data_IF_962639415853
#
_entry.id   IF_962639415853
#
_cell.length_a   1.000
_cell.length_b   1.000
_cell.length_c   1.000
_cell.angle_alpha   90.00
_cell.angle_beta   90.00
_cell.angle_gamma   90.00
#
_symmetry.space_group_name_H-M   'P 1'
#
loop_
_entity.id
_entity.type
_entity.pdbx_description
1 polymer ?
#
# COMPACT_ATOMS: atom_id res chain seq x y z
N UNK A 1 -12.72 -6.35 -20.41
CA UNK A 1 -11.37 -5.99 -19.43
C UNK A 1 -11.35 -4.67 -18.94
N UNK A 2 -11.63 -4.22 -17.57
CA UNK A 2 -12.22 -3.40 -17.04
C UNK A 2 -10.79 -2.46 -17.30
N UNK A 3 -10.85 -1.27 -17.57
CA UNK A 3 -9.78 -0.30 -18.29
C UNK A 3 -9.06 0.25 -16.31
N UNK A 4 -8.90 -0.37 -15.61
CA UNK A 4 -8.30 0.19 -14.66
C UNK A 4 -7.08 1.17 -15.24
N UNK A 5 -7.68 2.50 -14.58
CA UNK A 5 -7.04 4.12 -15.09
C UNK A 5 -5.81 4.54 -14.31
N UNK A 6 -5.59 3.80 -13.28
CA UNK A 6 -4.59 3.79 -12.06
C UNK A 6 -2.91 3.02 -12.87
N UNK A 7 -2.06 3.67 -12.89
CA UNK A 7 -0.69 2.91 -12.94
C UNK A 7 0.32 3.11 -11.49
N UNK A 8 0.72 2.20 -11.48
CA UNK A 8 2.14 2.30 -10.77
C UNK A 8 3.03 3.80 -11.01
N UNK A 9 3.11 4.67 -9.71
CA UNK A 9 3.63 5.63 -9.86
C UNK A 9 3.07 6.84 -10.18
N UNK A 10 1.38 6.96 -10.40
CA UNK A 10 0.32 7.86 -10.22
C UNK A 10 0.38 8.37 -9.02
N UNK A 11 0.10 9.56 -8.28
CA UNK A 11 0.03 10.73 -7.70
C UNK A 11 -1.52 10.46 -7.21
N UNK A 12 -2.02 9.80 -6.35
CA UNK A 12 -3.84 9.86 -5.46
C UNK A 12 -3.67 10.70 -4.56
N UNK A 13 -5.22 10.76 -4.38
CA UNK A 13 -5.20 11.10 -2.95
C UNK A 13 -6.41 10.46 -2.55
N UNK A 14 -7.11 9.93 -1.60
CA UNK A 14 -7.90 9.37 -0.53
C UNK A 14 -8.97 9.90 -0.54
N UNK A 15 -10.17 9.89 -1.19
CA UNK A 15 -11.65 10.54 -1.27
C UNK A 15 -12.23 10.22 -0.24
N UNK A 16 -12.25 9.08 0.58
CA UNK A 16 -13.16 8.45 1.38
C UNK A 16 -11.86 6.96 2.37
N UNK A 17 -12.69 7.02 3.49
CA UNK A 17 -12.12 5.88 4.59
C UNK A 17 -11.37 6.43 5.61
N UNK A 18 -10.95 6.09 6.87
CA UNK A 18 -9.87 5.95 7.56
C UNK A 18 -8.89 7.11 7.62
N UNK A 19 -8.11 7.00 6.32
CA UNK A 19 -7.06 7.85 5.45
C UNK A 19 -7.46 9.29 4.31
N UNK A 20 -8.78 9.53 4.58
CA UNK A 20 -8.99 10.65 4.10
C UNK A 20 -7.91 11.60 3.89
N UNK A 21 -7.78 12.46 2.67
CA UNK A 21 -7.49 13.11 2.70
C UNK A 21 -5.33 12.81 2.23
N UNK A 22 -5.17 11.53 2.65
CA UNK A 22 -3.75 11.21 2.59
C UNK A 22 -3.14 10.96 1.04
N UNK A 23 -2.15 11.79 0.54
CA UNK A 23 -1.94 11.64 -0.76
C UNK A 23 -0.93 10.82 -0.75
N UNK A 24 -0.40 10.07 -1.89
CA UNK A 24 0.81 9.43 -2.22
C UNK A 24 1.08 8.82 -3.42
N UNK A 25 2.31 8.15 -3.92
CA UNK A 25 2.48 7.51 -5.22
C UNK A 25 1.75 6.22 -4.47
N UNK A 26 1.33 5.44 -6.20
CA UNK A 26 1.15 4.06 -6.20
C UNK A 26 2.14 3.56 -6.45
N UNK A 27 2.62 2.59 -5.05
CA UNK A 27 3.54 1.69 -5.58
C UNK A 27 3.65 0.24 -5.64
N UNK A 28 1.79 -0.18 -6.30
CA UNK A 28 1.52 -1.08 -6.54
C UNK A 28 0.20 -0.99 -7.13
N UNK A 29 -0.09 -1.81 -8.18
CA UNK A 29 -1.84 -1.98 -8.86
C UNK A 29 -2.34 -3.45 -8.45
N UNK A 30 -2.88 -3.63 -7.62
CA UNK A 30 -3.42 -5.28 -7.88
C UNK A 30 -5.02 -5.34 -8.69
N UNK A 31 -4.76 -5.48 -10.09
CA UNK A 31 -6.09 -5.31 -11.11
C UNK A 31 -6.84 -6.63 -10.26
N UNK A 32 -6.66 -7.79 -10.28
CA UNK A 32 -7.21 -9.05 -9.76
C UNK A 32 -8.39 -8.58 -8.47
N UNK A 33 -7.97 -7.86 -7.52
CA UNK A 33 -8.67 -7.29 -6.64
C UNK A 33 -9.66 -5.84 -6.61
N UNK A 34 -9.02 -5.27 -7.96
CA UNK A 34 -9.48 -3.76 -7.72
C UNK A 34 -9.05 -2.71 -6.67
N UNK A 35 -7.74 -3.07 -6.56
CA UNK A 35 -7.44 -2.75 -5.30
C UNK A 35 -5.73 -1.93 -5.34
N UNK A 36 -5.60 -0.97 -5.49
CA UNK A 36 -4.52 -0.23 -5.32
C UNK A 36 -3.45 0.29 -3.89
N UNK A 37 -2.13 -0.16 -3.43
CA UNK A 37 -1.31 0.60 -2.58
C UNK A 37 -0.77 1.55 -2.68
N UNK A 38 -1.21 2.37 -1.71
CA UNK A 38 -0.36 3.91 -1.69
C UNK A 38 0.80 3.75 -0.83
N UNK A 39 1.41 4.64 -1.11
CA UNK A 39 2.77 4.71 -0.20
C UNK A 39 2.11 5.33 1.01
N UNK A 40 2.65 5.23 2.19
CA UNK A 40 2.19 5.69 3.45
C UNK A 40 0.77 5.75 4.33
N UNK A 41 -0.26 4.78 3.35
CA UNK A 41 -1.86 4.16 3.98
C UNK A 41 -1.35 2.59 4.61
N UNK A 42 -0.36 2.48 4.77
CA UNK A 42 -0.72 0.75 5.31
C UNK A 42 -1.00 1.28 6.46
N UNK A 43 -1.98 0.50 7.31
CA UNK A 43 -1.76 -0.52 8.47
C UNK A 43 -0.38 -1.31 8.78
N UNK A 44 0.49 -0.97 9.82
CA UNK A 44 1.07 -1.95 10.04
C UNK A 44 0.90 -3.37 10.42
N UNK A 45 0.76 -4.08 10.18
CA UNK A 45 0.25 -5.61 10.83
C UNK A 45 0.82 -5.83 11.53
N UNK A 46 0.69 -6.06 13.24
CA UNK A 46 1.19 -6.70 14.29
C UNK A 46 1.91 -8.00 14.02
N UNK A 47 3.46 -8.49 13.34
CA UNK A 47 3.91 -9.43 12.92
C UNK A 47 4.74 -10.03 14.16
N UNK A 48 3.79 -11.17 14.30
CA UNK A 48 4.58 -11.84 16.03
C UNK A 48 6.53 -12.13 15.45
N UNK A 49 7.34 -11.87 16.26
CA UNK A 49 8.90 -12.02 16.19
C UNK A 49 8.64 -13.40 15.96
N UNK A 50 9.07 -14.09 14.33
CA UNK A 50 9.35 -15.42 13.89
C UNK A 50 11.41 -15.00 13.91
N UNK A 51 12.39 -16.14 14.27
CA UNK A 51 13.27 -16.54 14.49
C UNK A 51 14.29 -16.46 12.65
N UNK A 52 13.34 -16.03 11.73
CA UNK A 52 13.51 -15.90 10.78
C UNK A 52 14.31 -14.52 10.35
N UNK A 53 13.68 -13.60 11.24
CA UNK A 53 14.58 -12.10 10.89
C UNK A 53 15.45 -11.58 12.13
N UNK A 54 16.56 -12.20 12.85
CA UNK A 54 17.41 -12.42 13.40
C UNK A 54 19.01 -11.47 12.92
N UNK A 55 18.45 -10.01 12.64
CA UNK A 55 19.16 -9.16 12.31
C UNK A 55 19.34 -8.47 14.04
N UNK A 56 19.78 -9.13 14.38
CA UNK A 56 20.68 -8.75 15.51
C UNK A 56 22.10 -7.85 15.56
N UNK A 57 22.03 -6.87 15.18
CA UNK A 57 23.53 -6.20 15.09
C UNK A 57 24.50 -6.46 16.25
N UNK A 58 25.52 -6.46 15.94
CA UNK A 58 26.82 -6.52 16.92
C UNK A 58 27.22 -8.21 18.32
#
# INVERSE_FOLDING_TARGET
>A
MDKVKFKKGDLVKVIAGKHKGTEGPIIRVLREKSRVVIEGITNIKHVKPSQDNTEAGI
#
